data_IF_311669793502
#
_entry.id   IF_311669793502
#
_cell.length_a   1.000
_cell.length_b   1.000
_cell.length_c   1.000
_cell.angle_alpha   90.00
_cell.angle_beta   90.00
_cell.angle_gamma   90.00
#
_symmetry.space_group_name_H-M   'P 1'
#
loop_
_entity.id
_entity.type
_entity.pdbx_description
1 polymer ?
#
# COMPACT_ATOMS: atom_id res chain seq x y z
N UNK A 1 -19.00 4.64 21.30
CA UNK A 1 -18.26 4.28 19.82
C UNK A 1 -17.76 6.32 19.40
N UNK A 2 -16.51 6.18 18.66
CA UNK A 2 -15.99 7.22 18.23
C UNK A 2 -16.99 7.70 16.91
N UNK A 3 -17.18 8.88 17.06
CA UNK A 3 -18.12 9.21 15.71
C UNK A 3 -17.34 9.27 14.73
N UNK A 4 -17.47 8.45 13.73
CA UNK A 4 -16.40 8.19 12.32
C UNK A 4 -16.24 9.57 11.85
N UNK A 5 -15.36 10.22 11.31
CA UNK A 5 -15.09 11.71 10.94
C UNK A 5 -14.92 11.05 9.39
N UNK A 6 -16.54 11.72 8.88
CA UNK A 6 -16.83 11.14 7.37
C UNK A 6 -15.70 12.04 6.39
N UNK A 7 -14.81 13.00 6.80
CA UNK A 7 -13.95 13.74 5.82
C UNK A 7 -12.88 12.93 5.89
N UNK A 8 -12.58 12.92 7.17
CA UNK A 8 -11.22 11.92 7.06
C UNK A 8 -11.10 10.37 6.43
N UNK A 9 -12.01 10.19 6.78
CA UNK A 9 -12.43 8.54 6.57
C UNK A 9 -12.24 8.16 4.78
N UNK A 10 -13.32 8.81 4.46
CA UNK A 10 -14.10 8.86 2.68
C UNK A 10 -14.37 10.37 2.14
N UNK A 11 -14.01 11.54 2.60
CA UNK A 11 -13.89 12.85 1.96
C UNK A 11 -15.47 12.97 1.78
N UNK A 12 -16.05 12.45 2.43
CA UNK A 12 -17.64 13.45 2.37
C UNK A 12 -17.42 14.88 3.17
N UNK A 13 -18.37 16.04 2.52
CA UNK A 13 -18.06 16.97 2.83
C UNK A 13 -16.46 18.35 2.86
N UNK A 14 -16.08 17.40 1.83
CA UNK A 14 -14.45 18.01 1.38
C UNK A 14 -14.70 18.81 0.55
N UNK A 15 -14.17 20.59 0.69
CA UNK A 15 -14.64 21.70 -0.66
C UNK A 15 -13.62 21.06 -1.47
N UNK A 16 -13.60 21.56 -2.77
CA UNK A 16 -12.36 20.48 -3.96
C UNK A 16 -11.12 21.83 -3.56
N UNK A 17 -10.62 21.50 -2.52
CA UNK A 17 -9.03 21.81 -1.68
C UNK A 17 -7.88 21.86 -3.33
N UNK A 18 -7.25 22.60 -3.60
CA UNK A 18 -5.86 22.49 -4.28
C UNK A 18 -5.32 21.21 -3.71
N UNK A 19 -4.57 20.50 -4.98
CA UNK A 19 -4.20 19.31 -4.40
C UNK A 19 -2.55 18.98 -5.29
N UNK A 20 -1.56 19.14 -4.04
CA UNK A 20 -1.66 18.00 -2.74
C UNK A 20 -2.30 19.20 -1.97
N UNK A 21 -3.02 18.76 -0.54
CA UNK A 21 -3.19 19.53 0.38
C UNK A 21 -2.19 19.37 1.55
N UNK A 22 -1.60 20.83 1.93
CA UNK A 22 -0.07 20.76 2.58
C UNK A 22 -0.47 20.25 3.87
N UNK A 23 -0.98 20.25 4.67
CA UNK A 23 -1.59 18.91 5.50
C UNK A 23 -1.46 18.05 5.73
N UNK A 24 -1.72 17.17 4.47
CA UNK A 24 -1.66 15.79 3.64
C UNK A 24 -0.15 15.27 3.30
N UNK A 25 0.64 16.19 2.81
CA UNK A 25 1.99 16.12 2.53
C UNK A 25 2.40 15.49 4.45
N UNK A 26 2.50 16.90 4.99
CA UNK A 26 2.99 16.89 6.03
C UNK A 26 2.66 15.22 6.93
N UNK A 27 1.70 14.79 6.80
CA UNK A 27 0.90 13.86 7.30
C UNK A 27 1.79 12.45 6.74
N UNK A 28 1.72 12.59 5.34
CA UNK A 28 2.80 11.35 4.41
C UNK A 28 3.92 11.78 5.29
N UNK A 29 4.94 12.72 5.22
CA UNK A 29 6.04 12.82 5.28
C UNK A 29 6.57 11.92 7.11
N UNK A 30 5.57 12.36 7.86
CA UNK A 30 5.73 12.06 8.88
C UNK A 30 5.61 10.40 9.13
N UNK A 31 4.19 9.68 8.35
CA UNK A 31 4.37 8.01 8.16
C UNK A 31 5.65 7.80 7.42
N UNK A 32 5.79 8.37 6.34
CA UNK A 32 7.03 7.66 6.13
C UNK A 32 8.28 7.56 7.37
N UNK A 33 8.36 9.05 7.91
CA UNK A 33 9.88 8.63 8.92
C UNK A 33 9.10 8.02 10.06
N UNK A 34 8.07 7.32 10.73
CA UNK A 34 7.72 6.70 11.54
C UNK A 34 8.53 5.28 11.09
N UNK A 35 7.84 4.81 10.05
CA UNK A 35 8.10 3.62 9.04
C UNK A 35 9.74 3.31 8.88
N UNK A 36 10.66 4.67 9.05
CA UNK A 36 11.87 4.33 8.56
C UNK A 36 12.52 4.59 7.34
N UNK A 37 11.28 5.29 6.51
CA UNK A 37 11.49 4.94 4.93
C UNK A 37 11.70 6.82 4.65
N UNK A 38 12.12 7.37 3.72
CA UNK A 38 12.81 8.52 3.67
C UNK A 38 11.44 8.96 2.92
N UNK A 39 11.83 10.34 3.46
CA UNK A 39 10.35 11.35 3.63
C UNK A 39 10.83 12.60 2.49
N UNK A 40 9.72 13.12 1.68
CA UNK A 40 9.76 14.81 0.97
C UNK A 40 10.49 15.73 1.32
N UNK A 41 11.78 16.55 1.06
CA UNK A 41 12.15 18.05 2.18
C UNK A 41 11.32 18.90 2.12
N UNK A 42 10.13 19.33 2.49
CA UNK A 42 9.50 20.59 2.61
C UNK A 42 10.43 21.28 2.85
N UNK A 43 10.43 22.55 2.21
CA UNK A 43 11.10 24.02 2.67
C UNK A 43 10.53 24.65 4.28
N UNK A 44 9.73 23.77 4.90
CA UNK A 44 8.98 24.73 5.96
C UNK A 44 9.70 24.14 7.31
N UNK A 45 9.94 25.53 7.85
CA UNK A 45 10.76 25.20 9.50
C UNK A 45 9.65 25.17 10.08
N UNK A 46 8.82 23.58 10.27
CA UNK A 46 7.54 23.42 11.40
C UNK A 46 8.17 23.38 12.52
N UNK A 47 7.83 24.54 13.38
CA UNK A 47 8.17 24.50 14.67
C UNK A 47 8.18 23.37 15.90
N UNK A 48 7.63 22.57 14.84
CA UNK A 48 7.36 21.01 16.43
C UNK A 48 8.17 20.11 15.70
N UNK A 49 9.13 19.95 14.67
CA UNK A 49 10.23 19.13 14.23
C UNK A 49 10.94 18.09 14.95
N UNK A 50 11.87 19.23 16.08
CA UNK A 50 12.49 18.10 16.71
C UNK A 50 11.94 17.69 18.12
N UNK A 51 10.86 17.83 18.16
CA UNK A 51 9.39 16.96 19.16
C UNK A 51 8.71 16.07 19.03
N UNK A 52 8.85 16.18 16.96
CA UNK A 52 8.23 15.15 16.20
C UNK A 52 9.16 13.96 16.26
N UNK A 53 10.84 14.36 15.84
CA UNK A 53 11.60 13.42 15.30
C UNK A 53 12.04 12.24 16.80
N UNK A 54 11.81 12.77 18.11
CA UNK A 54 12.08 12.39 19.42
C UNK A 54 11.09 10.89 19.15
N UNK A 55 9.74 11.51 19.23
CA UNK A 55 8.25 10.36 19.13
C UNK A 55 8.38 9.73 17.91
N UNK A 56 9.22 10.37 16.78
CA UNK A 56 9.08 8.94 15.69
C UNK A 56 10.31 8.23 15.88
N UNK A 57 11.40 8.38 16.37
CA UNK A 57 12.53 7.71 17.17
C UNK A 57 11.83 6.58 17.98
N UNK A 58 11.25 7.01 19.33
CA UNK A 58 10.67 6.55 19.81
C UNK A 58 9.97 5.04 18.94
N UNK A 59 8.61 5.60 18.10
CA UNK A 59 7.77 4.68 17.58
C UNK A 59 8.82 3.97 16.84
N UNK A 60 10.02 4.21 16.33
CA UNK A 60 10.19 3.31 15.21
C UNK A 60 10.90 1.83 16.19
N UNK A 61 11.64 2.69 17.68
CA UNK A 61 12.44 1.40 18.13
C UNK A 61 11.24 0.72 18.74
N UNK A 62 10.08 0.91 19.20
CA UNK A 62 8.40 -0.13 19.34
C UNK A 62 8.01 -0.94 17.95
N UNK A 63 8.02 -0.40 17.04
CA UNK A 63 7.64 -1.06 15.64
C UNK A 63 9.08 -1.83 14.94
N UNK A 64 10.05 -1.84 16.12
CA UNK A 64 10.93 -2.99 15.76
C UNK A 64 11.00 -4.26 16.60
N UNK A 65 10.78 -3.57 17.96
CA UNK A 65 9.95 -5.04 18.96
C UNK A 65 8.68 -5.53 18.06
N UNK A 66 7.72 -4.96 17.31
CA UNK A 66 6.38 -5.59 17.31
C UNK A 66 6.58 -5.72 15.65
N UNK A 67 7.78 -5.93 15.26
CA UNK A 67 8.30 -6.72 13.81
C UNK A 67 7.29 -7.91 13.22
N UNK A 68 7.30 -8.42 13.93
CA UNK A 68 6.05 -10.01 13.78
C UNK A 68 4.96 -9.92 13.86
N UNK A 69 4.04 -9.05 14.17
CA UNK A 69 3.30 -8.32 14.92
C UNK A 69 2.26 -8.38 13.49
N UNK A 70 1.31 -8.53 13.32
CA UNK A 70 -0.33 -8.72 11.88
C UNK A 70 -0.89 -7.87 12.26
N UNK A 71 -1.62 -7.00 12.21
CA UNK A 71 -3.32 -6.33 12.62
C UNK A 71 -4.14 -7.68 12.59
N UNK A 72 -5.24 -7.87 13.50
CA UNK A 72 -6.23 -8.76 13.66
C UNK A 72 -6.95 -9.17 11.99
N UNK A 73 -6.82 -8.67 11.31
CA UNK A 73 -7.28 -9.03 9.61
C UNK A 73 -6.10 -9.75 9.47
N UNK A 74 -5.08 -9.23 9.01
CA UNK A 74 -3.75 -10.31 8.08
C UNK A 74 -3.47 -11.27 8.82
N UNK A 75 -3.54 -11.12 10.63
CA UNK A 75 -3.30 -12.39 11.68
C UNK A 75 -4.46 -13.36 10.85
N UNK A 76 -5.81 -13.03 10.45
CA UNK A 76 -6.83 -14.12 10.05
C UNK A 76 -6.17 -15.29 8.91
N UNK A 77 -5.91 -14.36 8.16
CA UNK A 77 -5.61 -14.19 6.49
C UNK A 77 -4.66 -15.32 6.66
N UNK A 78 -3.53 -15.37 7.65
CA UNK A 78 -1.50 -15.91 7.81
C UNK A 78 -1.81 -17.02 8.57
N UNK A 79 -3.53 -17.16 9.15
CA UNK A 79 -3.96 -18.65 10.05
C UNK A 79 -4.01 -19.25 8.89
N UNK A 80 -5.37 -18.58 8.41
CA UNK A 80 -5.94 -19.50 7.03
C UNK A 80 -4.64 -20.18 5.86
N UNK A 81 -3.85 -18.97 5.61
CA UNK A 81 -2.82 -19.64 4.64
C UNK A 81 -1.56 -20.47 5.34
N UNK A 82 -1.49 -20.63 6.80
CA UNK A 82 -0.49 -21.61 7.93
C UNK A 82 -1.43 -22.96 7.56
N UNK A 83 -2.54 -22.74 7.60
CA UNK A 83 -3.43 -24.08 7.59
C UNK A 83 -3.44 -24.56 6.29
N UNK A 84 -3.89 -23.90 5.02
CA UNK A 84 -4.24 -24.36 3.64
C UNK A 84 -2.73 -24.87 3.55
N UNK A 85 -1.85 -24.17 3.35
CA UNK A 85 -0.57 -24.18 2.44
C UNK A 85 0.46 -25.00 3.64
N UNK A 86 0.11 -25.46 4.36
CA UNK A 86 0.84 -26.31 5.53
C UNK A 86 1.70 -27.72 4.84
N UNK A 87 1.06 -28.50 3.62
CA UNK A 87 1.73 -29.41 3.91
C UNK A 87 2.47 -29.15 2.32
N UNK A 88 2.37 -27.70 1.77
CA UNK A 88 3.31 -27.68 0.82
C UNK A 88 4.43 -27.01 0.89
N UNK A 89 4.87 -27.11 2.15
CA UNK A 89 6.07 -26.63 2.59
C UNK A 89 6.15 -24.79 3.26
N UNK A 90 7.12 -24.59 2.83
CA UNK A 90 7.46 -23.15 3.79
C UNK A 90 6.40 -22.23 3.40
N UNK A 91 5.48 -21.54 4.27
CA UNK A 91 4.50 -20.95 3.90
C UNK A 91 4.81 -19.35 3.83
N UNK A 92 4.80 -18.67 3.00
CA UNK A 92 4.61 -17.25 2.83
C UNK A 92 3.91 -16.28 3.65
N UNK A 93 4.97 -15.19 4.13
CA UNK A 93 4.35 -14.74 5.60
C UNK A 93 3.66 -13.02 5.16
N UNK A 94 3.32 -12.64 5.47
CA UNK A 94 2.10 -11.34 4.67
C UNK A 94 3.36 -10.42 5.30
N UNK A 95 3.52 -9.09 4.66
CA UNK A 95 4.31 -8.21 5.09
C UNK A 95 4.22 -7.54 6.12
N UNK A 96 4.48 -7.60 7.65
CA UNK A 96 4.01 -6.69 8.25
C UNK A 96 4.14 -5.09 8.92
N UNK A 97 5.16 -4.37 7.43
CA UNK A 97 5.30 -3.22 7.64
C UNK A 97 5.18 -2.71 6.38
N UNK A 98 3.54 -2.36 6.12
CA UNK A 98 3.20 -1.52 4.92
C UNK A 98 3.05 0.06 5.23
N UNK A 99 2.82 0.65 4.43
CA UNK A 99 2.16 1.86 4.36
C UNK A 99 0.55 2.11 4.85
N UNK A 100 -0.16 2.01 5.70
CA UNK A 100 -1.63 1.67 5.28
C UNK A 100 -1.89 3.23 5.31
N UNK A 101 -3.18 3.16 4.47
CA UNK A 101 -4.26 4.18 3.56
C UNK A 101 -5.02 3.97 4.79
N UNK A 102 -5.15 5.29 5.65
CA UNK A 102 -6.07 5.41 7.00
C UNK A 102 -6.74 6.79 6.88
N UNK A 103 -6.58 7.45 5.83
CA UNK A 103 -6.87 8.45 5.50
C UNK A 103 -7.55 8.85 4.44
N UNK A 104 -8.27 9.32 3.93
CA UNK A 104 -9.25 10.07 2.78
C UNK A 104 -7.90 11.23 1.68
N UNK A 105 -7.53 10.99 0.43
CA UNK A 105 -6.86 11.62 -0.10
C UNK A 105 -5.07 11.11 -0.42
N UNK A 106 -4.85 10.50 0.70
CA UNK A 106 -3.37 9.85 1.03
C UNK A 106 -3.20 9.04 -0.06
N UNK A 107 -3.96 8.04 -0.56
CA UNK A 107 -3.70 7.25 -1.84
C UNK A 107 -3.01 7.82 -3.42
N UNK A 108 -4.10 8.70 -3.23
CA UNK A 108 -3.97 9.87 -4.16
C UNK A 108 -2.88 10.26 -4.35
N UNK A 109 -2.50 11.05 -3.16
CA UNK A 109 -0.91 12.00 -3.04
C UNK A 109 0.18 11.10 -3.09
N UNK A 110 0.02 9.88 -2.69
CA UNK A 110 1.16 9.15 -2.86
C UNK A 110 1.23 8.66 -4.13
N UNK A 111 0.57 8.84 -5.54
CA UNK A 111 0.13 8.33 -7.16
C UNK A 111 1.38 8.93 -7.83
N UNK A 112 1.69 10.09 -7.51
CA UNK A 112 2.31 11.27 -7.79
C UNK A 112 3.32 11.48 -7.09
N UNK A 113 4.49 12.15 -7.36
CA UNK A 113 5.56 12.76 -7.25
C UNK A 113 5.00 14.08 -6.24
N UNK A 114 5.56 14.20 -4.93
CA UNK A 114 5.23 16.00 -4.27
C UNK A 114 5.57 17.10 -5.62
N UNK A 115 6.90 16.83 -6.23
CA UNK A 115 7.23 17.95 -7.12
C UNK A 115 7.30 17.66 -8.67
N UNK A 116 6.25 18.27 -9.29
CA UNK A 116 5.56 17.77 -10.46
C UNK A 116 4.56 16.76 -10.98
N UNK A 117 4.36 16.98 -12.25
CA UNK A 117 3.03 16.24 -12.61
C UNK A 117 2.79 15.33 -13.14
N UNK A 118 4.09 14.47 -13.56
CA UNK A 118 4.46 13.14 -14.19
C UNK A 118 5.04 12.08 -13.37
N UNK A 119 4.52 10.96 -13.93
CA UNK A 119 5.19 9.62 -13.36
C UNK A 119 5.38 8.72 -14.14
N UNK A 120 6.66 7.93 -14.35
CA UNK A 120 6.22 7.18 -15.33
C UNK A 120 7.17 5.65 -14.72
N UNK A 121 6.46 4.73 -14.89
CA UNK A 121 7.34 3.03 -14.81
C UNK A 121 7.04 2.13 -15.76
N UNK A 122 7.72 1.01 -15.79
CA UNK A 122 7.56 -0.03 -16.53
C UNK A 122 5.81 -0.79 -16.22
N UNK A 123 5.41 -0.08 -15.76
CA UNK A 123 3.77 -0.75 -15.23
C UNK A 123 3.05 0.56 -15.48
N UNK A 124 2.80 1.80 -15.07
CA UNK A 124 2.09 2.98 -15.13
C UNK A 124 2.47 3.93 -16.08
N UNK A 125 1.65 5.00 -16.43
CA UNK A 125 1.86 6.16 -16.42
C UNK A 125 0.97 7.25 -16.32
N UNK A 126 1.28 7.80 -14.87
CA UNK A 126 0.43 8.74 -14.19
C UNK A 126 0.70 10.20 -14.36
N UNK A 127 -0.66 11.01 -14.20
CA UNK A 127 -0.08 12.23 -14.79
C UNK A 127 -1.41 13.10 -13.94
N UNK A 128 -0.88 14.65 -13.30
CA UNK A 128 -1.29 15.43 -12.66
C UNK A 128 -2.41 16.39 -13.95
N UNK A 129 -3.71 15.93 -13.19
CA UNK A 129 -4.48 17.41 -14.76
C UNK A 129 -5.18 18.05 -14.00
N UNK A 130 -5.58 19.04 -14.66
CA UNK A 130 -7.14 20.33 -14.09
C UNK A 130 -8.46 19.32 -13.31
N UNK A 131 -8.69 18.11 -14.25
CA UNK A 131 -9.88 17.92 -13.44
C UNK A 131 -9.28 16.65 -12.11
N UNK A 132 -8.28 16.31 -11.91
CA UNK A 132 -7.89 15.34 -11.13
C UNK A 132 -6.48 14.69 -11.28
N UNK A 133 -6.64 13.55 -11.66
CA UNK A 133 -5.49 12.48 -12.18
C UNK A 133 -5.74 11.39 -12.98
N UNK A 134 -5.11 10.94 -13.83
CA UNK A 134 -4.88 10.13 -14.93
C UNK A 134 -3.88 9.26 -14.52
N UNK A 135 -4.59 8.13 -15.13
CA UNK A 135 -3.96 6.96 -14.81
C UNK A 135 -3.82 6.25 -15.91
N UNK A 136 -2.47 6.12 -16.70
CA UNK A 136 -2.39 4.92 -17.86
C UNK A 136 -1.38 3.61 -17.84
N UNK A 137 -2.01 2.31 -17.10
CA UNK A 137 -1.23 1.23 -16.98
C UNK A 137 -0.60 0.96 -18.44
N UNK A 138 -0.09 -0.41 -18.61
CA UNK A 138 0.83 -1.01 -19.79
C UNK A 138 -0.41 -1.55 -20.20
N UNK A 139 -1.07 -2.03 -19.82
CA UNK A 139 -2.31 -2.85 -20.03
C UNK A 139 -3.74 -2.22 -20.17
N UNK A 140 -3.52 -1.32 -20.70
CA UNK A 140 -5.13 -0.85 -21.55
C UNK A 140 -6.57 -1.28 -20.60
N UNK A 141 -6.28 -2.98 -21.18
CA UNK A 141 -7.76 -3.50 -21.40
C UNK A 141 -7.75 -5.10 -20.45
N UNK A 142 -9.03 -5.40 -20.11
CA UNK A 142 -9.36 -6.57 -19.54
C UNK A 142 -9.32 -7.37 -20.30
N UNK A 143 -8.70 -8.26 -20.16
CA UNK A 143 -9.03 -9.94 -20.68
C UNK A 143 -10.11 -11.29 -19.64
N UNK A 144 -10.73 -11.54 -20.34
CA UNK A 144 -11.92 -12.46 -19.54
C UNK A 144 -11.48 -13.95 -19.51
N UNK A 145 -10.68 -13.98 -20.80
CA UNK A 145 -10.35 -15.63 -21.16
C UNK A 145 -9.22 -16.07 -20.41
N UNK A 146 -9.66 -17.25 -19.86
CA UNK A 146 -8.24 -17.67 -19.46
C UNK A 146 -7.35 -17.14 -18.19
N UNK A 147 -7.89 -15.41 -17.40
CA UNK A 147 -7.82 -15.44 -16.27
C UNK A 147 -7.50 -15.59 -14.86
N UNK A 148 -8.56 -16.29 -14.68
CA UNK A 148 -9.20 -16.84 -13.42
C UNK A 148 -8.69 -18.27 -13.21
N UNK A 149 -8.03 -18.39 -12.12
CA UNK A 149 -6.76 -19.62 -11.75
C UNK A 149 -7.37 -19.49 -10.42
N UNK A 150 -7.87 -20.90 -10.07
CA UNK A 150 -8.32 -21.54 -8.65
C UNK A 150 -7.05 -22.39 -7.79
N UNK A 151 -6.80 -22.37 -7.09
CA UNK A 151 -6.17 -23.15 -6.49
C UNK A 151 -6.61 -24.72 -5.75
N UNK A 152 -6.19 -25.97 -6.54
CA UNK A 152 -6.63 -26.99 -6.48
C UNK A 152 -6.94 -27.87 -4.91
N UNK A 153 -7.28 -27.20 -4.33
CA UNK A 153 -7.47 -27.17 -2.64
C UNK A 153 -8.46 -26.86 -2.32
N UNK A 154 -9.05 -27.63 -1.22
CA UNK A 154 -10.54 -27.27 -0.54
C UNK A 154 -12.02 -27.62 -1.28
N UNK A 155 -12.23 -26.02 -1.80
CA UNK A 155 -13.68 -26.52 -2.79
C UNK A 155 -13.48 -26.97 -4.19
N UNK A 156 -14.23 -27.57 -4.64
CA UNK A 156 -14.61 -28.17 -5.96
C UNK A 156 -14.39 -26.61 -7.13
N UNK A 157 -12.82 -26.88 -8.32
CA UNK A 157 -13.23 -26.12 -9.42
C UNK A 157 -14.02 -26.26 -10.27
N UNK A 158 -14.74 -24.83 -10.72
CA UNK A 158 -15.72 -25.25 -11.87
C UNK A 158 -15.03 -25.55 -12.98
N UNK A 159 -15.74 -25.96 -13.81
CA UNK A 159 -15.02 -26.35 -15.05
C UNK A 159 -14.37 -25.57 -16.01
N UNK A 160 -15.13 -24.20 -15.96
CA UNK A 160 -14.42 -22.91 -16.80
C UNK A 160 -13.48 -22.09 -16.00
N UNK A 161 -12.90 -22.72 -15.12
CA UNK A 161 -11.67 -22.44 -14.15
C UNK A 161 -10.07 -23.36 -14.45
N UNK A 162 -9.04 -22.84 -14.46
CA UNK A 162 -8.05 -22.94 -14.66
C UNK A 162 -7.73 -23.61 -13.21
N UNK A 163 -7.35 -24.87 -12.70
CA UNK A 163 -7.21 -25.62 -12.16
C UNK A 163 -5.55 -25.58 -11.97
N UNK A 164 -5.00 -25.16 -10.60
CA UNK A 164 -3.41 -24.83 -10.66
C UNK A 164 -3.54 -25.89 -9.09
N UNK A 165 -1.78 -26.02 -9.16
CA UNK A 165 -1.61 -27.42 -8.00
C UNK A 165 -1.39 -26.24 -7.22
N UNK A 166 -1.66 -26.92 -5.47
CA UNK A 166 -1.72 -26.05 -4.72
C UNK A 166 0.11 -25.82 -4.34
N UNK A 167 0.86 -26.25 -4.44
CA UNK A 167 2.14 -25.93 -4.66
C UNK A 167 2.73 -25.02 -5.57
N UNK A 168 2.28 -24.68 -6.52
CA UNK A 168 2.41 -23.99 -7.63
C UNK A 168 2.12 -22.33 -6.80
N UNK A 169 0.51 -22.41 -6.32
CA UNK A 169 0.14 -21.32 -5.85
C UNK A 169 0.89 -20.91 -4.16
N UNK A 170 1.52 -21.69 -3.30
CA UNK A 170 2.47 -21.47 -2.46
C UNK A 170 3.71 -20.93 -3.09
N UNK A 171 4.15 -21.17 -4.00
CA UNK A 171 5.52 -20.69 -4.81
C UNK A 171 4.85 -19.29 -5.41
N UNK A 172 3.74 -18.98 -6.03
CA UNK A 172 3.34 -17.97 -6.68
C UNK A 172 2.95 -16.92 -5.71
N UNK A 173 2.54 -17.26 -4.95
CA UNK A 173 2.31 -16.39 -3.34
C UNK A 173 3.48 -15.44 -2.63
N UNK A 174 4.64 -16.71 -2.53
CA UNK A 174 6.33 -16.20 -2.41
C UNK A 174 6.65 -15.13 -3.25
N UNK A 175 6.60 -15.32 -4.85
CA UNK A 175 7.13 -14.25 -5.55
C UNK A 175 6.48 -12.98 -5.33
N UNK A 176 5.07 -13.24 -4.95
CA UNK A 176 4.29 -12.24 -5.12
C UNK A 176 4.55 -11.55 -3.72
N UNK A 177 5.53 -11.66 -2.88
CA UNK A 177 5.48 -11.32 -1.28
C UNK A 177 6.87 -10.67 -1.85
N UNK A 178 7.28 -11.12 -2.61
CA UNK A 178 8.79 -10.49 -2.59
C UNK A 178 8.87 -9.87 -3.86
N UNK A 179 8.40 -8.33 -4.34
CA UNK A 179 8.35 -7.85 -5.62
C UNK A 179 10.20 -6.66 -5.72
N UNK A 180 10.29 -6.87 -6.58
CA UNK A 180 11.78 -5.69 -7.08
C UNK A 180 11.43 -4.29 -6.55
N UNK A 181 12.60 -3.98 -5.91
CA UNK A 181 12.35 -2.36 -5.42
C UNK A 181 11.92 -1.53 -6.45
N UNK A 182 11.98 -1.50 -7.75
CA UNK A 182 11.17 -0.89 -8.35
C UNK A 182 9.88 -0.84 -8.59
N UNK A 183 9.14 -1.90 -7.97
CA UNK A 183 7.56 -1.90 -8.05
C UNK A 183 7.47 -1.23 -6.74
N UNK A 184 8.53 -1.17 -5.15
CA UNK A 184 8.20 -1.15 -4.52
C UNK A 184 8.59 0.76 -4.10
N UNK A 185 9.34 1.20 -5.13
CA UNK A 185 9.13 2.53 -5.17
C UNK A 185 8.02 3.27 -4.99
N UNK A 186 7.37 4.31 -4.03
CA UNK A 186 6.32 5.49 -4.28
C UNK A 186 6.55 6.76 -4.83
N UNK A 187 5.51 6.82 -5.95
CA UNK A 187 5.83 7.73 -6.73
C UNK A 187 6.10 9.35 -6.63
N UNK A 188 5.27 9.59 -4.97
CA UNK A 188 5.59 10.32 -4.30
C UNK A 188 6.96 10.98 -3.95
N UNK A 189 7.94 9.99 -3.46
CA UNK A 189 9.41 10.25 -3.41
C UNK A 189 10.39 10.01 -4.88
N UNK A 190 9.61 10.00 -5.66
CA UNK A 190 10.02 9.59 -6.67
C UNK A 190 11.42 10.67 -8.04
N UNK A 191 11.65 11.75 -7.27
CA UNK A 191 12.19 12.65 -7.78
C UNK A 191 13.25 13.18 -6.48
N UNK A 192 13.43 12.78 -5.70
CA UNK A 192 13.99 12.48 -4.74
C UNK A 192 15.38 11.73 -5.06
N UNK A 193 16.59 11.65 -4.53
CA UNK A 193 17.72 10.89 -4.15
C UNK A 193 17.62 9.46 -3.25
N UNK A 194 16.66 9.60 -2.52
CA UNK A 194 16.71 8.57 -1.69
C UNK A 194 14.77 8.55 -1.69
N UNK A 195 14.46 7.56 -2.49
CA UNK A 195 12.75 6.95 -2.42
C UNK A 195 12.83 5.81 -2.03
N UNK A 196 11.13 6.55 -1.22
CA UNK A 196 10.77 5.42 0.01
C UNK A 196 10.49 3.86 -1.37
N UNK A 197 11.07 3.07 -0.32
CA UNK A 197 10.14 1.83 -0.68
C UNK A 197 9.32 1.11 0.28
N UNK A 198 7.88 0.71 -0.06
CA UNK A 198 7.60 -0.06 0.90
C UNK A 198 5.94 -0.61 -0.19
N UNK A 199 5.63 -1.66 0.97
CA UNK A 199 4.26 -2.12 0.68
C UNK A 199 3.11 -0.78 1.03
N UNK A 200 2.17 -0.77 0.12
CA UNK A 200 0.92 -0.07 0.93
C UNK A 200 -0.27 -0.93 1.05
N UNK A 201 -1.21 -0.47 2.20
CA UNK A 201 -2.05 -1.67 2.52
C UNK A 201 -3.62 -0.64 2.80
N UNK A 202 -4.64 -1.35 2.26
CA UNK A 202 -6.01 -1.00 2.87
C UNK A 202 -6.82 -1.60 3.33
N UNK A 203 -7.82 -1.16 4.23
CA UNK A 203 -8.94 -1.75 4.52
C UNK A 203 -9.72 -2.00 4.20
N UNK A 204 -10.75 -2.73 3.18
CA UNK A 204 -12.17 -2.49 2.81
C UNK A 204 -13.18 -3.03 4.14
N UNK A 205 -14.19 -2.49 4.27
CA UNK A 205 -15.92 -3.17 4.95
C UNK A 205 -16.81 -2.80 3.36
N UNK A 206 -16.53 -3.60 2.59
CA UNK A 206 -17.96 -3.70 1.69
C UNK A 206 -18.93 -4.01 1.96
N UNK A 207 -20.01 -4.02 2.10
CA UNK A 207 -21.63 -4.45 2.19
C UNK A 207 -21.55 -5.69 1.28
N UNK A 208 -22.28 -6.63 2.12
CA UNK A 208 -22.44 -8.09 1.68
C UNK A 208 -23.68 -8.67 1.69
#
# INVERSE_FOLDING_TARGET
MSSMNLSKSIGLNTSAQVYPDEHLVEYINLKLASMGCPAVNIKTDSPFKDVTESLIAKHREQERLLSTYLCPADWRVQQWLNKFLGETGDVPRLPSKSFVLDRHGVARTLSLPLEGDEFKSDIIHSYRIRQGVLHNPVNDRRTTKGVFHIADAGFPVPADKIAAPLKTFNRMLGFALQPPSSLMELPFTSEQEAKAECFVSLLLRPLV
#
